data_IF_802793695597
#
_entry.id   IF_802793695597
#
_cell.length_a   1.000
_cell.length_b   1.000
_cell.length_c   1.000
_cell.angle_alpha   90.00
_cell.angle_beta   90.00
_cell.angle_gamma   90.00
#
_symmetry.space_group_name_H-M   'P 1'
#
loop_
_entity.id
_entity.type
_entity.pdbx_description
1 polymer ?
#
# COMPACT_ATOMS: atom_id res chain seq x y z
N UNK A 1 -7.67 7.60 15.05
CA UNK A 1 -6.35 7.14 13.96
C UNK A 1 -7.18 7.17 13.43
N UNK A 2 -6.20 7.74 12.14
CA UNK A 2 -6.36 8.48 10.71
C UNK A 2 -6.54 7.19 9.37
N UNK A 3 -7.76 7.68 8.92
CA UNK A 3 -7.05 6.83 8.09
C UNK A 3 -6.00 7.53 6.60
N UNK A 4 -6.11 6.72 5.66
CA UNK A 4 -4.61 7.56 4.79
C UNK A 4 -5.07 6.53 3.29
N UNK A 5 -5.62 7.17 2.76
CA UNK A 5 -5.73 6.33 1.10
C UNK A 5 -4.64 6.97 -0.21
N UNK A 6 -3.89 6.41 -0.40
CA UNK A 6 -2.82 6.88 -1.55
C UNK A 6 -3.43 5.69 -2.77
N UNK A 7 -3.44 6.72 -3.94
CA UNK A 7 -3.85 5.76 -5.29
C UNK A 7 -2.25 5.62 -6.06
N UNK A 8 -2.77 4.43 -6.66
CA UNK A 8 -1.10 4.40 -7.12
C UNK A 8 -1.39 4.54 -8.74
N UNK A 9 -1.78 5.45 -8.99
CA UNK A 9 -2.10 5.41 -10.79
C UNK A 9 -1.11 6.92 -10.98
N UNK A 10 0.17 6.57 -12.05
CA UNK A 10 0.93 7.55 -12.31
C UNK A 10 0.19 8.43 -13.31
N UNK A 11 -0.70 7.64 -14.61
CA UNK A 11 -0.88 8.83 -15.58
C UNK A 11 -2.46 8.63 -15.78
N UNK A 12 -3.31 8.89 -14.65
CA UNK A 12 -5.13 9.30 -14.99
C UNK A 12 -5.60 7.37 -15.57
N UNK A 13 -4.89 6.39 -15.43
CA UNK A 13 -5.61 5.45 -16.15
C UNK A 13 -7.17 4.98 -15.14
N UNK A 14 -7.63 4.67 -15.27
CA UNK A 14 -9.29 4.68 -14.52
C UNK A 14 -9.32 3.28 -13.71
N UNK A 15 -8.40 2.08 -13.99
CA UNK A 15 -8.62 1.46 -12.96
C UNK A 15 -6.92 1.23 -12.09
N UNK A 16 -6.98 1.99 -11.04
CA UNK A 16 -5.77 1.97 -10.12
C UNK A 16 -5.29 1.60 -9.20
N UNK A 17 -4.35 0.32 -8.25
CA UNK A 17 -4.97 0.05 -7.01
C UNK A 17 -4.64 1.39 -6.19
N UNK A 18 -4.97 1.11 -4.71
CA UNK A 18 -5.08 1.80 -4.03
C UNK A 18 -4.22 1.05 -2.75
N UNK A 19 -3.55 2.23 -1.87
CA UNK A 19 -2.82 2.09 -0.17
C UNK A 19 -3.64 2.27 0.24
N UNK A 20 -4.34 1.84 1.30
CA UNK A 20 -5.48 2.05 2.17
C UNK A 20 -5.10 1.98 4.17
N UNK A 21 -4.60 2.90 4.47
CA UNK A 21 -4.28 2.70 5.40
C UNK A 21 -5.48 3.15 7.02
N UNK A 22 -5.79 2.05 7.10
CA UNK A 22 -6.95 1.86 8.23
C UNK A 22 -6.20 1.30 9.58
N UNK A 23 -6.67 2.13 10.53
CA UNK A 23 -6.09 1.69 12.02
C UNK A 23 -4.48 1.35 12.10
N UNK A 24 -4.71 0.32 12.16
CA UNK A 24 -3.90 -1.22 12.52
C UNK A 24 -3.51 -2.13 11.17
N UNK A 25 -4.20 -1.41 10.21
CA UNK A 25 -4.35 -2.96 9.03
C UNK A 25 -4.27 -1.87 7.99
N UNK A 26 -3.56 -2.52 6.83
CA UNK A 26 -3.38 -2.03 5.54
C UNK A 26 -3.87 -2.79 4.49
N UNK A 27 -4.56 -1.72 3.34
CA UNK A 27 -4.84 -2.34 2.04
C UNK A 27 -4.56 -2.12 1.08
N UNK A 28 -4.04 -3.42 0.36
CA UNK A 28 -3.68 -2.49 -1.25
C UNK A 28 -4.46 -3.55 -2.07
N UNK A 29 -4.14 -2.61 -3.23
CA UNK A 29 -5.37 -3.07 -4.55
C UNK A 29 -6.18 -2.77 -4.61
N UNK A 30 -7.23 -3.31 -5.27
CA UNK A 30 -8.43 -2.89 -6.27
C UNK A 30 -9.54 -3.90 -5.85
N UNK A 31 -10.54 -3.70 -5.79
CA UNK A 31 -11.93 -4.04 -5.31
C UNK A 31 -11.63 -5.57 -6.55
N UNK A 32 -11.94 -7.09 -5.79
CA UNK A 32 -11.74 -8.17 -6.68
C UNK A 32 -10.24 -8.67 -6.58
N UNK A 33 -9.12 -7.84 -6.07
CA UNK A 33 -7.70 -7.85 -5.76
C UNK A 33 -6.98 -6.74 -5.07
N UNK A 34 -7.59 -7.10 -3.53
CA UNK A 34 -6.74 -6.62 -2.63
C UNK A 34 -6.15 -8.09 -1.60
N UNK A 35 -4.83 -7.12 -1.39
CA UNK A 35 -4.42 -7.53 -0.36
C UNK A 35 -4.21 -6.53 1.27
N UNK A 36 -4.28 -7.51 2.11
CA UNK A 36 -4.51 -7.13 3.52
C UNK A 36 -3.14 -7.20 4.76
N UNK A 37 -2.87 -6.24 4.78
CA UNK A 37 -1.03 -6.60 5.49
C UNK A 37 -1.72 -6.41 7.18
N UNK A 38 -1.55 -6.35 8.34
CA UNK A 38 -1.22 -5.97 9.40
C UNK A 38 -0.27 -5.19 9.73
N UNK A 39 -0.32 -4.29 10.75
CA UNK A 39 0.38 -3.37 10.95
C UNK A 39 2.25 -3.67 11.01
N UNK A 40 2.38 -4.90 11.80
CA UNK A 40 3.90 -5.35 11.59
C UNK A 40 4.26 -5.35 9.97
N UNK A 41 3.56 -6.33 9.25
CA UNK A 41 3.95 -6.38 7.82
C UNK A 41 4.00 -5.11 7.21
N UNK A 42 2.80 -3.65 7.40
CA UNK A 42 3.36 -3.29 6.69
C UNK A 42 4.52 -2.21 6.79
N UNK A 43 4.67 -2.04 8.25
CA UNK A 43 6.15 -1.68 9.19
C UNK A 43 7.51 -2.47 8.33
N UNK A 44 7.16 -3.61 8.28
CA UNK A 44 8.53 -4.25 7.25
C UNK A 44 8.28 -3.71 6.00
N UNK A 45 7.65 -3.72 5.56
CA UNK A 45 7.75 -3.35 4.12
C UNK A 45 7.99 -1.93 3.73
N UNK A 46 7.64 -1.45 4.73
CA UNK A 46 8.38 -0.04 4.50
C UNK A 46 9.68 0.33 4.97
N UNK A 47 10.27 -0.60 5.87
CA UNK A 47 11.60 -0.64 6.21
C UNK A 47 12.16 -1.44 5.33
N UNK A 48 11.98 -2.03 4.31
CA UNK A 48 12.94 -2.88 3.35
C UNK A 48 12.60 -2.14 2.32
N UNK A 49 11.99 -1.23 1.91
CA UNK A 49 11.87 -0.04 0.89
C UNK A 49 12.96 1.60 1.46
N UNK A 50 12.93 1.54 2.62
CA UNK A 50 13.81 2.57 2.95
C UNK A 50 15.60 2.08 3.44
N UNK A 51 15.45 0.80 3.26
CA UNK A 51 17.03 -0.38 3.53
C UNK A 51 16.70 -0.34 1.70
N UNK A 52 16.45 -0.25 0.69
CA UNK A 52 17.15 -0.38 -0.09
C UNK A 52 16.94 -1.64 -1.09
N UNK A 53 16.29 -2.87 -0.29
CA UNK A 53 16.07 -4.36 -0.40
C UNK A 53 14.88 -3.94 -1.48
N UNK A 54 14.10 -3.39 -1.42
CA UNK A 54 12.90 -3.05 -2.82
C UNK A 54 12.97 -2.28 -2.95
N UNK A 55 13.18 -1.69 -3.98
CA UNK A 55 13.46 -0.44 -4.71
C UNK A 55 12.41 -0.73 -6.48
N UNK A 56 12.68 0.95 -7.05
CA UNK A 56 11.79 0.86 -8.18
C UNK A 56 12.34 -0.40 -9.44
N UNK A 57 11.69 -0.58 -10.22
CA UNK A 57 12.09 -1.65 -11.24
C UNK A 57 12.80 -0.99 -12.56
#
# INVERSE_FOLDING_TARGET
MENHKVTLCPAGCGACPDVEIAGDQVRIGEPGNLTVLKKDEWNLLVDLIQAGQLTKL
#
